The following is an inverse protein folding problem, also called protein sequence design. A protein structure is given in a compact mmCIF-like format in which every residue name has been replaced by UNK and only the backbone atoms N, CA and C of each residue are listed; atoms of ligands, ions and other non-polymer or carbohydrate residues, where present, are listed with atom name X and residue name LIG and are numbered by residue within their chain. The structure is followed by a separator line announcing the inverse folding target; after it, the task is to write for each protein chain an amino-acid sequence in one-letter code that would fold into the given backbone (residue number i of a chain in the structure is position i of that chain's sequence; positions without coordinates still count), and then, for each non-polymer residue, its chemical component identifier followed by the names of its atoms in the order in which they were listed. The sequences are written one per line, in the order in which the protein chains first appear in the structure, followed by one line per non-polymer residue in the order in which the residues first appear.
data_IF_534343352589
#
_entry.id   IF_534343352589
#
_cell.length_a   1.000
_cell.length_b   1.000
_cell.length_c   1.000
_cell.angle_alpha   90.00
_cell.angle_beta   90.00
_cell.angle_gamma   90.00
#
_symmetry.space_group_name_H-M   'P 1'
#
loop_
_entity.id
_entity.type
_entity.pdbx_description
1 polymer ?
#
# COMPACT_ATOMS: atom_id res chain seq x y z
N UNK A 1 -3.53 -3.18 -27.40
CA UNK A 1 -4.95 -3.47 -27.62
C UNK A 1 -5.74 -4.62 -27.21
N UNK A 2 -5.37 -5.90 -27.68
CA UNK A 2 -5.82 -6.95 -27.44
C UNK A 2 -5.87 -7.98 -26.38
N UNK A 3 -4.67 -7.44 -25.30
CA UNK A 3 -4.37 -7.91 -24.28
C UNK A 3 -4.65 -7.38 -23.22
N UNK A 4 -5.25 -6.13 -23.16
CA UNK A 4 -6.09 -5.44 -21.85
C UNK A 4 -7.29 -5.78 -21.80
N UNK A 5 -7.78 -6.18 -22.95
CA UNK A 5 -9.68 -6.74 -23.39
C UNK A 5 -9.35 -7.96 -22.38
N UNK A 6 -8.61 -8.55 -22.46
CA UNK A 6 -8.52 -10.11 -22.00
C UNK A 6 -8.36 -10.57 -20.74
N UNK A 7 -7.60 -9.27 -19.48
CA UNK A 7 -7.55 -9.24 -18.56
C UNK A 7 -9.21 -8.58 -17.84
N UNK A 8 -9.26 -7.46 -18.64
CA UNK A 8 -10.70 -6.97 -18.02
C UNK A 8 -12.42 -7.85 -18.84
N UNK A 9 -12.04 -8.84 -19.68
CA UNK A 9 -12.93 -9.78 -20.19
C UNK A 9 -13.25 -11.15 -19.12
N UNK A 10 -11.74 -11.47 -18.28
CA UNK A 10 -11.52 -12.42 -17.65
C UNK A 10 -12.55 -12.07 -15.89
N UNK A 11 -12.13 -10.83 -15.97
CA UNK A 11 -12.79 -10.53 -14.30
C UNK A 11 -14.50 -10.34 -15.00
N UNK A 12 -14.90 -10.29 -15.85
CA UNK A 12 -16.27 -10.54 -16.41
C UNK A 12 -17.00 -11.86 -16.18
N UNK A 13 -16.16 -13.11 -16.40
CA UNK A 13 -16.91 -14.07 -15.99
C UNK A 13 -17.05 -14.87 -15.03
N UNK A 14 -16.78 -13.99 -13.63
CA UNK A 14 -16.38 -15.12 -12.72
C UNK A 14 -17.56 -14.31 -11.65
N UNK A 15 -18.12 -13.39 -12.18
CA UNK A 15 -19.64 -13.21 -10.92
C UNK A 15 -20.80 -12.77 -11.62
N UNK A 16 -21.16 -14.11 -11.88
CA UNK A 16 -23.05 -13.89 -12.31
C UNK A 16 -23.97 -14.85 -10.99
N UNK A 17 -23.00 -14.88 -9.71
CA UNK A 17 -23.55 -15.77 -8.96
C UNK A 17 -23.84 -15.09 -7.39
N UNK A 18 -24.45 -14.14 -6.95
CA UNK A 18 -24.96 -13.97 -5.70
C UNK A 18 -25.43 -12.28 -5.76
N UNK A 19 -26.93 -12.53 -5.42
CA UNK A 19 -27.71 -10.79 -5.56
C UNK A 19 -27.64 -10.65 -3.81
N UNK A 20 -27.66 -9.61 -3.55
CA UNK A 20 -27.52 -9.37 -1.83
C UNK A 20 -28.44 -8.75 -1.48
N UNK A 21 -29.17 -8.68 0.04
CA UNK A 21 -30.34 -8.41 0.42
C UNK A 21 -30.02 -6.75 0.64
N UNK A 22 -30.60 -5.84 0.60
CA UNK A 22 -30.71 -4.01 0.98
C UNK A 22 -30.42 -4.19 2.23
N UNK A 23 -30.14 -3.62 3.07
CA UNK A 23 -30.57 -2.42 4.14
C UNK A 23 -29.99 -1.36 4.35
N UNK A 24 -31.09 -0.64 4.61
CA UNK A 24 -31.09 0.69 4.38
C UNK A 24 -30.18 1.51 5.61
N UNK A 25 -29.28 2.05 5.05
CA UNK A 25 -27.94 2.78 5.17
C UNK A 25 -28.81 4.62 6.29
N UNK A 26 -28.43 4.66 7.77
CA UNK A 26 -28.68 5.49 8.31
C UNK A 26 -27.80 7.05 7.84
N UNK A 27 -28.10 7.79 7.97
CA UNK A 27 -27.42 9.49 7.44
C UNK A 27 -26.82 9.97 8.08
N UNK A 28 -25.17 9.81 7.58
CA UNK A 28 -24.45 10.39 7.82
C UNK A 28 -24.31 12.00 7.31
N UNK A 29 -23.83 13.04 7.51
CA UNK A 29 -23.66 14.01 6.70
C UNK A 29 -22.94 13.68 5.75
N UNK A 30 -23.41 13.53 4.31
CA UNK A 30 -23.23 13.27 3.23
C UNK A 30 -22.00 13.92 2.36
N UNK A 31 -20.85 13.53 2.82
CA UNK A 31 -19.58 14.37 1.65
C UNK A 31 -19.85 14.26 0.35
N UNK A 32 -19.39 15.17 -0.24
CA UNK A 32 -19.37 15.64 -1.27
C UNK A 32 -18.50 14.56 -2.25
N UNK A 33 -18.81 13.54 -2.45
CA UNK A 33 -17.79 12.33 -2.54
C UNK A 33 -17.13 13.08 -4.22
N UNK A 34 -18.30 13.69 -5.18
CA UNK A 34 -17.55 13.89 -6.71
C UNK A 34 -16.64 15.15 -6.24
N UNK A 35 -16.72 15.75 -5.14
CA UNK A 35 -15.47 17.06 -5.23
C UNK A 35 -14.06 16.88 -4.65
N UNK A 36 -14.56 15.19 -3.92
CA UNK A 36 -13.07 14.70 -3.44
C UNK A 36 -12.18 14.17 -4.25
N UNK A 37 -13.12 13.38 -5.34
CA UNK A 37 -12.54 12.38 -6.05
C UNK A 37 -11.21 13.39 -6.89
N UNK A 38 -11.09 14.50 -7.28
CA UNK A 38 -10.56 15.52 -8.15
C UNK A 38 -9.27 16.43 -7.37
N UNK A 39 -9.73 16.30 -6.40
CA UNK A 39 -8.58 16.93 -4.99
C UNK A 39 -7.14 16.16 -4.74
N UNK A 40 -6.06 17.63 -4.96
CA UNK A 40 -4.87 16.32 -4.30
C UNK A 40 -5.13 16.67 -3.25
N UNK A 41 -4.20 15.77 -2.20
CA UNK A 41 -3.73 15.52 -0.97
C UNK A 41 -3.48 16.48 -0.31
N UNK A 42 -2.46 17.41 -0.54
CA UNK A 42 -2.70 18.81 0.13
C UNK A 42 -4.22 19.26 -0.35
N UNK A 43 -4.92 19.32 -0.77
CA UNK A 43 -6.13 19.97 -1.22
C UNK A 43 -6.98 19.69 -0.18
N UNK A 44 -6.90 18.05 0.07
CA UNK A 44 -8.11 17.26 0.42
C UNK A 44 -8.00 17.83 2.12
N UNK A 45 -6.61 17.51 2.78
CA UNK A 45 -6.25 17.39 3.79
C UNK A 45 -6.35 19.66 4.70
N UNK A 46 -6.02 19.88 3.37
CA UNK A 46 -6.41 21.79 3.50
C UNK A 46 -8.03 22.00 3.79
N UNK A 47 -8.92 21.35 2.90
CA UNK A 47 -10.30 21.26 2.76
C UNK A 47 -10.97 21.19 4.27
N UNK A 48 -10.23 19.60 4.87
CA UNK A 48 -10.32 19.33 6.03
C UNK A 48 -10.56 20.17 7.30
N UNK A 49 -9.37 21.09 7.27
CA UNK A 49 -9.27 22.01 8.01
C UNK A 49 -7.95 21.45 8.54
N UNK A 50 -7.04 20.52 7.95
CA UNK A 50 -5.75 20.04 8.90
C UNK A 50 -4.86 21.23 8.17
N UNK A 51 -3.63 21.60 8.98
CA UNK A 51 -1.96 21.77 8.45
C UNK A 51 -1.70 20.85 7.78
N UNK A 52 -0.69 21.27 6.78
CA UNK A 52 -0.26 20.04 5.51
C UNK A 52 0.72 20.68 5.14
N UNK A 53 2.48 20.04 5.00
CA UNK A 53 2.98 20.37 4.35
C UNK A 53 3.41 19.49 3.60
N UNK A 54 4.40 19.77 2.06
CA UNK A 54 4.81 18.98 0.87
C UNK A 54 5.73 19.08 1.03
N UNK A 55 7.06 17.61 1.13
CA UNK A 55 8.05 17.57 1.06
C UNK A 55 8.63 17.11 -0.60
N UNK A 56 9.88 17.56 -0.31
CA UNK A 56 10.57 15.98 -1.76
C UNK A 56 11.99 16.08 -1.09
N UNK A 57 12.69 14.47 -1.52
CA UNK A 57 13.81 13.89 -0.94
C UNK A 57 13.91 13.53 -2.50
N UNK A 58 15.52 13.43 -2.70
CA UNK A 58 15.96 12.95 -3.78
C UNK A 58 17.12 11.58 -3.36
N UNK A 59 16.74 10.27 -3.48
CA UNK A 59 17.11 9.30 -3.48
C UNK A 59 18.55 9.06 -4.19
N UNK A 60 19.70 8.51 -3.47
CA UNK A 60 20.89 8.22 -4.15
C UNK A 60 21.09 8.20 -5.56
N UNK A 61 19.80 7.04 -6.27
CA UNK A 61 20.01 6.72 -7.47
C UNK A 61 18.76 7.70 -8.36
N UNK A 62 18.75 8.92 -7.82
CA UNK A 62 18.57 9.94 -8.53
C UNK A 62 16.55 10.36 -8.31
N UNK A 63 15.70 9.43 -7.81
CA UNK A 63 14.44 9.57 -7.81
C UNK A 63 14.02 10.28 -6.92
N UNK A 64 12.99 11.37 -7.25
CA UNK A 64 12.69 11.97 -6.83
C UNK A 64 11.43 12.07 -5.73
N UNK A 65 11.00 11.78 -4.82
CA UNK A 65 9.99 11.41 -4.10
C UNK A 65 9.33 12.53 -3.33
N UNK A 66 7.74 12.43 -2.78
CA UNK A 66 7.05 12.95 -2.37
C UNK A 66 6.43 12.72 -1.07
N UNK A 67 6.55 13.26 -0.10
CA UNK A 67 6.04 12.94 0.93
C UNK A 67 5.59 14.16 1.24
N UNK A 68 4.28 13.73 1.96
CA UNK A 68 2.86 14.88 2.94
C UNK A 68 3.16 14.69 4.04
N UNK A 69 2.84 15.64 5.01
CA UNK A 69 3.25 16.07 6.44
C UNK A 69 1.67 16.62 6.91
N UNK A 70 0.98 16.30 8.20
CA UNK A 70 0.59 16.58 8.96
C UNK A 70 0.84 16.76 10.42
N UNK A 71 1.48 18.42 10.48
CA UNK A 71 2.18 18.48 11.90
C UNK A 71 1.38 18.22 13.32
N UNK A 72 0.27 18.37 12.50
CA UNK A 72 -0.89 18.34 14.18
C UNK A 72 -1.97 18.15 13.66
N UNK A 73 -3.05 17.54 14.84
CA UNK A 73 -4.28 18.07 14.28
C UNK A 73 -4.55 19.40 14.57
N UNK A 74 -6.24 19.26 13.77
CA UNK A 74 -7.04 20.79 14.06
C UNK A 74 -7.34 21.70 14.52
N UNK A 75 -7.49 20.92 15.78
CA UNK A 75 -7.46 21.75 17.00
C UNK A 75 -6.31 22.19 18.08
N UNK A 76 -5.07 21.90 17.30
CA UNK A 76 -3.58 21.88 17.97
C UNK A 76 -3.45 23.04 17.24
N UNK A 77 -2.04 24.04 17.63
CA UNK A 77 -1.25 24.74 17.53
C UNK A 77 0.33 23.78 17.20
N UNK A 78 0.77 22.89 18.02
CA UNK A 78 1.77 22.58 18.43
C UNK A 78 2.26 21.23 18.04
N UNK A 79 3.50 21.19 17.00
CA UNK A 79 4.01 20.07 16.56
C UNK A 79 4.20 18.83 17.83
N UNK A 80 3.88 17.55 17.44
CA UNK A 80 4.19 17.03 18.62
C UNK A 80 5.60 16.24 18.23
N UNK A 81 6.54 15.96 19.59
CA UNK A 81 7.64 14.99 19.22
C UNK A 81 7.56 13.57 18.95
N UNK A 82 5.84 12.99 18.81
CA UNK A 82 5.78 11.78 18.55
C UNK A 82 5.25 11.33 17.25
N UNK A 83 6.98 11.53 16.13
CA UNK A 83 6.77 11.31 14.86
C UNK A 83 6.25 9.41 14.68
N UNK A 84 5.37 9.49 13.52
CA UNK A 84 4.74 8.48 12.68
C UNK A 84 4.81 8.40 11.37
N UNK A 85 5.19 7.95 10.48
CA UNK A 85 5.73 7.74 9.50
C UNK A 85 4.77 6.36 8.54
N UNK A 86 3.82 6.82 7.77
CA UNK A 86 2.70 5.99 7.17
C UNK A 86 3.34 5.72 5.62
N UNK A 87 3.42 4.10 5.64
CA UNK A 87 3.83 3.36 3.94
C UNK A 87 2.72 2.88 3.20
N UNK A 88 2.09 3.51 1.84
CA UNK A 88 1.02 2.80 1.56
C UNK A 88 1.62 1.86 0.88
N UNK A 89 0.57 0.57 0.83
CA UNK A 89 0.31 -0.39 -0.77
C UNK A 89 0.96 -0.39 -1.93
N UNK A 90 0.73 -1.84 -2.62
CA UNK A 90 1.33 -1.62 -4.27
C UNK A 90 -0.20 -0.83 -4.44
N UNK A 91 0.14 0.08 -5.85
CA UNK A 91 -0.71 0.76 -6.49
C UNK A 91 -1.38 2.05 -5.71
N UNK A 92 -1.17 2.38 -4.51
CA UNK A 92 -1.46 3.04 -3.86
C UNK A 92 -0.41 4.42 -3.72
N UNK A 93 -1.21 5.37 -2.82
CA UNK A 93 -0.52 6.45 -2.52
C UNK A 93 -0.14 6.82 -0.96
N UNK A 94 -0.07 8.08 -0.67
CA UNK A 94 -0.42 8.63 0.49
C UNK A 94 -2.05 8.90 0.74
N UNK A 95 -2.54 9.57 -0.23
CA UNK A 95 -4.08 9.73 -0.14
C UNK A 95 -5.00 8.51 0.54
N UNK A 96 -4.24 7.44 0.58
CA UNK A 96 -5.54 6.39 1.11
C UNK A 96 -5.10 6.45 2.24
N UNK A 97 -4.47 6.92 3.02
CA UNK A 97 -4.68 7.46 4.44
C UNK A 97 -5.64 8.64 5.04
N UNK A 98 -6.10 9.38 4.22
CA UNK A 98 -7.06 10.51 4.46
C UNK A 98 -8.15 10.38 3.06
N UNK A 99 -8.38 10.00 2.44
CA UNK A 99 -10.05 9.68 1.52
C UNK A 99 -10.93 9.42 1.87
N UNK A 100 -10.82 8.35 3.19
CA UNK A 100 -12.03 8.24 3.81
C UNK A 100 -12.16 9.09 5.08
N UNK A 101 -11.95 10.50 4.80
CA UNK A 101 -12.20 11.75 5.78
C UNK A 101 -11.79 11.84 7.45
N UNK A 102 -12.25 12.46 8.02
CA UNK A 102 -11.48 12.94 9.45
C UNK A 102 -12.17 11.83 10.13
N UNK A 103 -12.82 10.73 10.31
CA UNK A 103 -13.30 9.95 11.15
C UNK A 103 -12.69 8.70 11.10
N UNK A 104 -12.34 8.39 9.34
CA UNK A 104 -11.98 7.55 9.19
C UNK A 104 -10.57 7.24 8.74
N UNK A 105 -9.91 8.14 8.33
CA UNK A 105 -8.87 8.61 7.72
C UNK A 105 -7.81 8.11 8.56
N UNK A 106 -6.66 7.29 8.97
CA UNK A 106 -5.93 7.00 9.53
C UNK A 106 -5.09 8.23 9.70
N UNK A 107 -4.62 8.84 8.74
CA UNK A 107 -3.10 10.41 8.94
C UNK A 107 -4.36 11.29 9.64
N UNK A 108 -5.32 11.62 9.83
CA UNK A 108 -5.84 12.72 10.62
C UNK A 108 -6.54 11.94 11.77
N UNK A 109 -6.75 10.78 12.24
CA UNK A 109 -7.13 10.31 13.22
C UNK A 109 -5.33 9.97 14.07
N UNK A 110 -4.48 9.80 13.66
CA UNK A 110 -3.42 10.18 14.11
C UNK A 110 -2.81 11.76 14.55
N UNK A 111 -3.05 12.50 13.76
CA UNK A 111 -2.73 14.12 13.81
C UNK A 111 -3.78 14.55 15.27
N UNK A 112 -4.95 14.16 15.08
CA UNK A 112 -5.89 14.42 16.36
C UNK A 112 -5.74 13.46 17.48
N UNK A 113 -5.12 12.58 17.64
CA UNK A 113 -4.11 12.11 18.91
C UNK A 113 -3.20 12.69 19.02
N UNK A 114 -2.65 13.55 18.73
CA UNK A 114 -1.28 14.33 18.83
C UNK A 114 -0.38 13.81 18.57
N UNK A 115 -0.15 12.96 17.08
CA UNK A 115 1.35 12.59 16.59
C UNK A 115 1.37 13.63 14.98
N UNK A 116 2.59 13.75 14.85
CA UNK A 116 3.19 14.15 13.55
C UNK A 116 3.37 13.08 13.18
N UNK A 117 2.34 13.62 11.42
CA UNK A 117 2.44 12.41 11.00
C UNK A 117 3.07 12.73 9.93
N UNK A 118 3.88 12.05 8.94
CA UNK A 118 4.36 11.47 7.74
C UNK A 118 3.79 10.31 6.61
N UNK A 119 3.82 10.95 5.55
CA UNK A 119 3.23 9.91 4.55
C UNK A 119 3.88 9.80 3.41
N UNK A 120 4.51 8.78 3.35
CA UNK A 120 5.33 8.26 2.34
C UNK A 120 4.94 8.21 0.71
N UNK A 121 5.16 8.67 -0.69
CA UNK A 121 5.50 8.14 -1.49
C UNK A 121 6.27 6.78 -2.54
N UNK A 122 6.10 5.92 -2.27
CA UNK A 122 6.78 5.29 -2.97
C UNK A 122 7.21 5.63 -4.43
N UNK A 123 8.69 5.55 -5.17
CA UNK A 123 8.75 5.83 -6.53
C UNK A 123 8.29 5.21 -7.74
N UNK A 124 7.86 5.83 -8.87
CA UNK A 124 6.88 4.86 -9.80
C UNK A 124 4.84 5.48 -9.29
N UNK A 125 4.70 6.00 -8.47
CA UNK A 125 3.17 6.96 -7.96
C UNK A 125 3.59 7.73 -8.69
N UNK A 126 2.35 7.98 -9.11
CA UNK A 126 1.56 9.11 -9.72
C UNK A 126 2.25 10.44 -8.87
N UNK A 127 2.61 10.58 -7.45
CA UNK A 127 3.05 11.53 -7.06
C UNK A 127 4.72 11.74 -6.71
N UNK A 128 5.58 10.93 -7.04
CA UNK A 128 6.68 10.29 -7.13
C UNK A 128 7.23 9.90 -8.16
N UNK A 129 6.51 10.38 -9.38
CA UNK A 129 7.18 9.93 -11.01
C UNK A 129 7.65 10.63 -11.17
N UNK A 130 9.05 10.97 -10.84
CA UNK A 130 10.07 11.57 -11.16
C UNK A 130 11.25 11.41 -10.40
N UNK A 131 12.45 12.03 -11.44
CA UNK A 131 13.69 11.60 -11.07
C UNK A 131 14.85 12.50 -11.82
N UNK A 132 15.72 12.65 -11.38
CA UNK A 132 16.87 13.80 -11.99
C UNK A 132 17.07 13.61 -12.87
N UNK A 133 17.41 12.42 -13.86
CA UNK A 133 17.91 12.47 -15.20
C UNK A 133 17.41 11.45 -16.27
N UNK A 134 16.35 10.54 -15.57
CA UNK A 134 15.20 10.17 -16.22
C UNK A 134 14.02 10.54 -16.57
N UNK A 135 13.45 10.06 -18.08
CA UNK A 135 12.16 10.80 -18.14
C UNK A 135 11.10 9.80 -18.12
N UNK A 136 10.48 9.54 -17.09
CA UNK A 136 9.36 8.47 -16.51
C UNK A 136 8.70 8.09 -18.24
N UNK A 137 8.04 8.76 -19.42
CA UNK A 137 7.46 8.64 -20.35
C UNK A 137 8.17 8.25 -21.63
N UNK A 138 9.63 8.50 -21.28
CA UNK A 138 10.29 7.93 -22.70
C UNK A 138 11.76 7.36 -21.81
N UNK A 139 12.00 6.98 -20.64
CA UNK A 139 13.12 6.12 -20.88
C UNK A 139 12.64 4.81 -19.83
N UNK A 140 12.91 3.78 -20.56
CA UNK A 140 12.11 2.49 -20.12
C UNK A 140 13.36 2.35 -18.37
N UNK A 141 14.55 2.80 -18.40
CA UNK A 141 14.97 2.74 -17.38
C UNK A 141 14.77 3.43 -16.19
N UNK A 142 13.78 3.94 -16.17
CA UNK A 142 13.13 4.45 -14.94
C UNK A 142 12.31 3.91 -14.18
N UNK A 143 11.57 2.36 -14.98
CA UNK A 143 10.90 1.70 -14.36
C UNK A 143 11.44 0.44 -13.82
N UNK A 144 12.82 0.23 -13.64
CA UNK A 144 13.74 -1.14 -13.65
C UNK A 144 14.07 -1.21 -12.41
N UNK A 145 12.73 -0.75 -11.39
CA UNK A 145 12.48 -0.87 -10.16
C UNK A 145 11.54 -2.47 -9.60
N UNK A 146 11.78 -2.67 -8.55
CA UNK A 146 10.49 -3.88 -7.63
C UNK A 146 10.47 -3.20 -6.31
N UNK A 147 9.97 -3.64 -5.73
CA UNK A 147 9.47 -3.04 -4.20
C UNK A 147 11.05 -3.06 -3.42
N UNK A 148 11.66 -4.05 -4.07
CA UNK A 148 13.03 -3.82 -3.45
C UNK A 148 13.97 -2.79 -2.98
N UNK A 149 13.96 -2.07 -4.30
CA UNK A 149 14.67 -0.38 -4.61
C UNK A 149 13.72 0.18 -3.31
N UNK A 150 12.36 -0.10 -3.49
CA UNK A 150 11.50 0.85 -2.18
C UNK A 150 12.02 0.87 -1.22
N UNK A 151 11.91 -0.40 -0.40
CA UNK A 151 12.31 -1.14 0.85
C UNK A 151 13.97 -0.31 0.79
N UNK A 152 14.95 -0.73 0.35
CA UNK A 152 16.23 -0.69 0.46
C UNK A 152 16.76 1.30 0.24
N UNK A 153 15.85 1.80 -0.59
CA UNK A 153 16.47 3.10 -0.74
C UNK A 153 15.36 4.31 -0.41
N UNK A 154 14.04 3.79 -0.89
CA UNK A 154 13.15 4.93 -0.96
C UNK A 154 12.77 5.08 0.75
N UNK A 155 12.49 4.23 1.61
CA UNK A 155 11.57 3.88 2.66
C UNK A 155 12.98 4.50 3.46
N UNK A 156 14.31 4.23 3.56
CA UNK A 156 15.39 4.83 4.31
C UNK A 156 15.79 6.12 4.06
N UNK A 157 15.49 6.69 2.57
CA UNK A 157 15.59 8.26 2.28
C UNK A 157 14.30 8.73 3.17
N UNK A 158 13.45 8.73 3.22
CA UNK A 158 12.01 9.41 3.54
C UNK A 158 12.26 10.00 4.93
N UNK A 159 12.76 8.58 5.79
CA UNK A 159 12.81 8.27 6.90
C UNK A 159 13.74 9.13 7.76
N UNK A 160 14.86 9.37 6.88
CA UNK A 160 16.28 9.89 7.20
C UNK A 160 15.92 11.57 6.89
N UNK A 161 15.38 11.89 6.04
CA UNK A 161 14.25 13.18 5.96
C UNK A 161 13.50 13.56 7.30
N UNK A 162 12.22 12.67 7.42
CA UNK A 162 11.84 13.48 8.75
C UNK A 162 12.41 13.22 9.72
N UNK A 163 13.64 12.46 10.42
CA UNK A 163 14.16 12.39 11.47
C UNK A 163 14.81 13.65 11.47
N UNK A 164 15.40 13.88 10.23
CA UNK A 164 16.06 14.88 9.95
C UNK A 164 15.70 16.72 10.43
N UNK A 165 14.24 16.76 10.04
CA UNK A 165 13.47 17.94 9.70
C UNK A 165 12.73 17.74 11.41
N UNK A 166 12.45 16.62 12.12
CA UNK A 166 11.49 16.47 13.22
C UNK A 166 12.69 16.98 14.59
N UNK A 167 14.16 16.77 14.29
CA UNK A 167 15.07 16.27 15.07
C UNK A 167 14.94 15.52 15.91
N UNK A 168 14.16 14.37 15.73
CA UNK A 168 14.28 13.07 16.69
C UNK A 168 14.98 11.97 15.95
N UNK A 169 15.07 10.67 16.87
CA UNK A 169 16.29 9.96 16.38
C UNK A 169 15.45 8.61 15.83
N UNK A 170 14.22 8.64 16.45
CA UNK A 170 13.22 7.19 16.14
C UNK A 170 11.85 7.65 15.82
N UNK A 171 10.90 6.97 15.55
CA UNK A 171 9.89 7.45 14.70
C UNK A 171 8.97 5.79 15.01
N UNK A 172 7.57 6.03 14.69
CA UNK A 172 6.78 4.75 14.76
C UNK A 172 7.04 4.40 13.29
N UNK A 173 6.48 3.71 12.88
CA UNK A 173 6.31 2.92 11.35
C UNK A 173 5.33 2.00 11.59
N UNK A 174 4.18 2.63 10.47
CA UNK A 174 3.02 1.97 9.85
C UNK A 174 2.84 1.73 8.38
N UNK A 175 3.01 0.46 8.05
CA UNK A 175 2.72 0.32 6.88
C UNK A 175 1.44 -0.78 6.14
N UNK A 176 1.18 -0.94 5.42
CA UNK A 176 -0.12 -1.18 5.04
C UNK A 176 0.27 -2.20 3.53
N UNK A 177 0.15 -3.58 3.36
CA UNK A 177 0.53 -4.18 2.32
C UNK A 177 1.78 -3.83 2.13
N UNK A 178 2.37 -3.85 0.61
CA UNK A 178 3.34 -3.73 0.46
C UNK A 178 4.40 -2.86 0.98
N UNK A 179 3.65 -1.89 1.96
CA UNK A 179 4.62 -0.77 2.94
C UNK A 179 4.67 -1.83 3.98
N UNK A 180 4.37 -2.93 4.26
CA UNK A 180 4.87 -3.83 5.37
C UNK A 180 6.02 -4.66 4.52
N UNK A 181 6.11 -5.12 3.32
CA UNK A 181 7.02 -5.50 2.73
C UNK A 181 8.42 -4.86 2.34
N UNK A 182 7.98 -3.75 2.22
CA UNK A 182 9.25 -2.38 2.19
C UNK A 182 9.69 -1.68 3.48
N UNK A 183 9.08 -2.01 4.47
CA UNK A 183 9.60 -1.92 5.76
C UNK A 183 10.71 -3.41 5.98
N UNK A 184 9.75 -4.34 5.66
CA UNK A 184 11.41 -5.70 6.51
C UNK A 184 12.39 -6.17 5.74
N UNK A 185 12.32 -5.59 3.73
CA UNK A 185 13.39 -5.30 2.98
C UNK A 185 13.86 -4.01 3.83
N UNK A 186 14.05 -2.89 4.15
CA UNK A 186 14.78 -2.12 5.22
C UNK A 186 15.35 -2.77 5.80
N UNK A 187 14.75 -3.02 6.84
CA UNK A 187 15.26 -3.59 7.86
C UNK A 187 16.12 -4.58 7.82
N UNK A 188 15.63 -5.47 7.07
CA UNK A 188 16.53 -6.63 6.56
C UNK A 188 17.97 -6.21 6.44
N UNK A 189 17.88 -5.50 5.16
CA UNK A 189 19.48 -4.86 4.63
C UNK A 189 19.87 -4.06 5.02
N UNK A 190 19.33 -2.81 5.29
CA UNK A 190 20.29 -1.93 6.59
C UNK A 190 19.54 -2.03 7.85
N UNK A 191 20.23 -2.92 8.80
CA UNK A 191 19.68 -3.40 10.33
C UNK A 191 20.02 -1.79 11.20
N UNK A 192 20.89 -1.08 10.89
CA UNK A 192 21.09 0.19 11.38
C UNK A 192 20.08 0.77 11.81
N UNK A 193 18.93 0.77 10.34
CA UNK A 193 17.61 1.53 10.77
C UNK A 193 16.40 0.53 12.04
N UNK A 194 16.82 -0.07 12.51
CA UNK A 194 16.04 -0.84 13.21
C UNK A 194 16.58 0.34 14.91
N UNK A 195 17.26 0.98 14.87
CA UNK A 195 17.27 1.43 16.09
C UNK A 195 16.51 3.02 15.70
N UNK A 196 16.18 3.18 14.48
CA UNK A 196 15.23 4.31 14.11
C UNK A 196 13.69 4.28 14.28
N UNK A 197 13.45 2.88 14.81
CA UNK A 197 11.88 2.54 14.70
C UNK A 197 11.97 2.33 16.25
N UNK A 198 10.96 2.88 16.99
CA UNK A 198 10.03 2.93 18.15
C UNK A 198 9.20 1.75 18.27
N UNK A 199 8.71 0.75 17.12
CA UNK A 199 7.57 0.13 16.73
C UNK A 199 6.98 0.14 15.19
N UNK A 200 6.96 -0.95 14.56
CA UNK A 200 6.00 -1.48 13.62
C UNK A 200 5.03 -1.41 13.27
N UNK A 201 3.90 -1.32 12.66
CA UNK A 201 3.09 -1.82 12.75
C UNK A 201 2.57 -2.28 11.59
N UNK A 202 2.01 -3.65 10.97
CA UNK A 202 1.56 -4.18 9.82
C UNK A 202 0.16 -4.33 9.63
N UNK A 203 -0.17 -3.84 8.55
CA UNK A 203 -1.53 -4.04 8.33
C UNK A 203 -1.61 -4.54 7.02
N UNK A 204 -2.16 -5.82 7.50
CA UNK A 204 -2.28 -6.69 6.13
C UNK A 204 -0.92 -7.55 5.97
N UNK A 205 0.44 -7.93 6.73
CA UNK A 205 1.54 -8.17 6.57
C UNK A 205 1.97 -8.97 5.07
N UNK A 206 2.72 -8.56 4.60
CA UNK A 206 2.94 -9.25 2.93
C UNK A 206 4.60 -9.65 3.21
N UNK A 207 4.78 -10.51 3.25
CA UNK A 207 6.67 -11.07 3.00
C UNK A 207 6.91 -12.61 2.12
N UNK A 208 5.62 -13.33 2.62
CA UNK A 208 5.04 -14.68 2.00
C UNK A 208 3.92 -14.82 1.49
N UNK A 209 3.14 -15.14 0.22
CA UNK A 209 2.53 -15.25 -0.44
C UNK A 209 1.90 -16.24 -1.26
N UNK A 210 2.63 -17.98 -0.71
CA UNK A 210 2.62 -18.86 -1.37
C UNK A 210 1.54 -19.60 -1.17
N UNK A 211 0.95 -19.30 0.42
CA UNK A 211 -0.84 -19.41 0.93
C UNK A 211 -2.32 -18.38 0.28
N UNK A 212 -1.72 -17.50 -0.28
CA UNK A 212 -2.56 -16.01 -0.74
C UNK A 212 -4.07 -16.98 -1.79
N UNK A 213 -5.24 -16.32 -1.43
CA UNK A 213 -6.12 -17.27 -1.61
C UNK A 213 -6.79 -16.59 -2.91
N UNK A 214 -6.07 -15.45 -3.51
CA UNK A 214 -6.96 -14.28 -4.60
C UNK A 214 -6.42 -15.13 -5.84
N UNK A 215 -7.59 -15.45 -6.59
CA UNK A 215 -7.51 -16.06 -7.89
C UNK A 215 -7.19 -15.47 -8.97
N UNK A 216 -7.19 -14.00 -9.15
CA UNK A 216 -6.90 -13.05 -9.92
C UNK A 216 -5.36 -12.63 -9.64
N UNK A 217 -4.60 -13.02 -8.61
CA UNK A 217 -2.84 -12.99 -8.53
C UNK A 217 -2.41 -14.63 -8.53
N UNK A 218 -3.24 -15.47 -8.41
CA UNK A 218 -2.93 -16.67 -8.98
C UNK A 218 -2.21 -16.89 -10.37
N UNK A 219 -3.17 -16.09 -11.02
CA UNK A 219 -3.77 -16.20 -12.49
C UNK A 219 -2.45 -15.43 -12.85
N UNK A 220 -2.15 -13.88 -12.18
CA UNK A 220 -0.82 -13.21 -12.40
C UNK A 220 -0.01 -13.80 -12.52
N UNK A 221 0.25 -14.64 -10.96
CA UNK A 221 1.80 -15.10 -10.89
C UNK A 221 1.73 -16.80 -11.95
N UNK A 222 1.27 -17.53 -12.04
CA UNK A 222 0.90 -18.44 -13.25
C UNK A 222 1.62 -17.94 -14.56
N UNK A 223 1.14 -16.99 -14.81
CA UNK A 223 1.47 -16.12 -16.64
C UNK A 223 2.58 -15.18 -16.38
N UNK A 224 3.54 -14.92 -14.95
CA UNK A 224 4.21 -13.76 -15.25
C UNK A 224 5.78 -14.03 -15.94
N UNK A 225 5.92 -15.50 -16.35
CA UNK A 225 7.14 -15.29 -17.04
C UNK A 225 6.83 -14.88 -18.52
N UNK A 226 5.32 -15.58 -19.64
CA UNK A 226 5.06 -14.67 -20.79
C UNK A 226 4.71 -13.70 -20.59
N UNK A 227 4.33 -13.20 -19.20
CA UNK A 227 3.78 -11.62 -19.75
C UNK A 227 5.22 -10.95 -19.41
N UNK A 228 5.81 -11.07 -18.37
CA UNK A 228 6.85 -10.22 -18.52
C UNK A 228 7.92 -10.22 -19.76
N UNK A 229 7.91 -11.40 -20.58
CA UNK A 229 8.46 -10.81 -21.94
C UNK A 229 7.83 -10.42 -22.73
N UNK A 230 6.60 -10.35 -22.66
CA UNK A 230 5.43 -9.29 -23.82
C UNK A 230 5.83 -8.13 -23.05
N UNK A 231 5.55 -7.81 -22.35
CA UNK A 231 5.63 -6.65 -21.39
C UNK A 231 6.67 -6.01 -21.71
N UNK A 232 7.75 -6.52 -22.06
CA UNK A 232 9.41 -5.92 -22.16
C UNK A 232 9.48 -5.98 -23.85
N UNK A 233 8.52 -6.57 -24.44
CA UNK A 233 8.87 -6.81 -26.11
C UNK A 233 7.98 -5.43 -26.37
N UNK A 234 6.73 -5.34 -26.06
CA UNK A 234 5.76 -3.94 -26.42
C UNK A 234 6.31 -2.56 -25.41
N UNK A 235 7.40 -2.85 -24.64
CA UNK A 235 7.41 -1.61 -24.35
C UNK A 235 6.45 -1.00 -23.11
N UNK A 236 5.82 -1.91 -22.23
CA UNK A 236 5.45 -1.56 -21.20
C UNK A 236 6.00 -1.75 -20.01
N UNK A 237 6.46 -0.97 -19.22
CA UNK A 237 7.39 -1.11 -18.16
C UNK A 237 6.34 -0.38 -17.02
N UNK A 238 5.36 0.79 -17.36
CA UNK A 238 4.17 1.05 -16.11
C UNK A 238 3.06 0.46 -16.21
N UNK A 239 2.51 -0.12 -14.90
CA UNK A 239 1.68 -1.05 -14.77
C UNK A 239 0.14 -0.34 -13.89
N UNK A 240 -1.00 0.18 -14.29
CA UNK A 240 -2.62 0.64 -14.09
C UNK A 240 -1.82 2.26 -13.86
N UNK A 241 -1.36 3.28 -14.49
CA UNK A 241 -0.84 4.65 -14.53
C UNK A 241 -2.25 5.05 -13.56
N UNK A 242 -1.83 5.82 -13.22
CA UNK A 242 -2.98 7.19 -12.62
C UNK A 242 -3.17 8.08 -13.54
N UNK A 243 -4.29 7.99 -14.85
CA UNK A 243 -4.20 8.84 -15.77
C UNK A 243 -5.68 8.74 -16.27
N UNK A 244 -6.18 10.29 -17.20
CA UNK A 244 -6.99 10.46 -17.69
C UNK A 244 -8.32 9.09 -18.29
N UNK A 245 -7.27 8.19 -18.93
CA UNK A 245 -7.84 7.12 -18.95
C UNK A 245 -8.70 6.24 -17.70
N UNK A 246 -8.10 6.08 -16.70
CA UNK A 246 -8.04 5.16 -15.78
C UNK A 246 -9.24 6.25 -14.74
N UNK A 247 -9.37 7.30 -15.10
CA UNK A 247 -10.42 8.20 -14.17
C UNK A 247 -11.42 7.66 -15.06
N UNK A 248 -11.42 8.05 -16.01
CA UNK A 248 -12.85 7.97 -16.95
C UNK A 248 -13.65 6.83 -17.12
N UNK A 249 -12.36 5.43 -16.71
CA UNK A 249 -12.80 4.21 -16.34
C UNK A 249 -13.71 3.82 -15.07
N UNK A 250 -13.06 4.66 -14.32
CA UNK A 250 -13.38 4.63 -12.88
C UNK A 250 -15.00 5.69 -13.60
N UNK A 251 -15.11 6.76 -13.36
CA UNK A 251 -16.13 7.34 -13.78
C UNK A 251 -17.35 6.23 -14.06
N UNK A 252 -17.23 5.93 -15.19
CA UNK A 252 -17.62 5.02 -16.09
C UNK A 252 -18.16 3.48 -15.47
N UNK A 253 -17.36 3.05 -15.01
CA UNK A 253 -17.51 1.43 -13.94
C UNK A 253 -17.75 1.95 -12.65
N UNK A 254 -17.59 2.90 -12.03
CA UNK A 254 -17.87 3.17 -10.64
C UNK A 254 -18.99 4.32 -10.33
N UNK A 255 -19.54 4.81 -11.27
CA UNK A 255 -20.65 5.42 -11.34
C UNK A 255 -21.45 5.08 -10.06
N UNK A 256 -22.73 6.46 -10.12
CA UNK A 256 -23.44 6.13 -8.80
C UNK A 256 -25.11 5.22 -9.18
N UNK A 257 -24.35 4.41 -10.26
CA UNK A 257 -25.51 3.77 -10.46
C UNK A 257 -25.33 2.09 -10.41
N UNK A 258 -26.47 1.66 -9.65
CA UNK A 258 -26.65 0.77 -8.66
C UNK A 258 -26.05 -0.63 -9.79
N UNK A 259 -25.51 -0.82 -10.96
CA UNK A 259 -25.05 -1.91 -11.67
C UNK A 259 -23.40 -1.74 -11.79
N UNK A 260 -23.29 0.00 -12.27
CA UNK A 260 -21.47 0.19 -12.35
C UNK A 260 -20.72 0.53 -10.87
N UNK A 261 -21.53 0.24 -10.16
CA UNK A 261 -20.86 0.57 -8.69
C UNK A 261 -20.82 -1.07 -8.08
N UNK A 262 -21.85 -2.30 -8.10
CA UNK A 262 -21.69 -3.23 -7.97
C UNK A 262 -20.53 -3.99 -8.86
N UNK A 263 -20.15 -3.72 -9.77
CA UNK A 263 -19.22 -4.20 -10.48
C UNK A 263 -17.90 -3.78 -10.22
N UNK A 264 -18.05 -2.69 -9.78
CA UNK A 264 -16.59 -1.73 -9.25
C UNK A 264 -16.17 -2.52 -7.94
N UNK A 265 -16.91 -2.69 -6.85
CA UNK A 265 -17.05 -3.23 -5.87
C UNK A 265 -16.65 -4.68 -6.08
N UNK A 266 -17.27 -5.45 -6.75
CA UNK A 266 -16.51 -6.38 -6.91
C UNK A 266 -15.05 -7.10 -7.41
N UNK A 267 -15.18 -6.20 -8.45
CA UNK A 267 -13.66 -5.82 -8.89
C UNK A 267 -12.40 -6.08 -7.81
N UNK A 268 -12.70 -5.25 -7.10
CA UNK A 268 -11.95 -5.23 -6.11
C UNK A 268 -11.99 -6.67 -4.75
N UNK A 269 -13.08 -6.84 -4.44
CA UNK A 269 -13.34 -7.99 -3.73
C UNK A 269 -12.80 -9.13 -4.44
N UNK A 270 -12.64 -9.43 -5.65
CA UNK A 270 -12.15 -10.75 -6.43
C UNK A 270 -10.86 -10.78 -6.51
N UNK A 271 -9.84 -9.39 -5.59
CA UNK A 271 -8.69 -9.26 -5.55
C UNK A 271 -8.15 -9.38 -4.08
N UNK A 272 -9.21 -8.93 -3.54
CA UNK A 272 -8.72 -8.70 -1.89
C UNK A 272 -9.63 -9.37 -0.83
N UNK A 273 -10.80 -9.76 -1.15
CA UNK A 273 -11.64 -10.60 -0.46
C UNK A 273 -12.92 -9.94 -0.26
N UNK A 274 -13.97 -10.71 -0.09
CA UNK A 274 -15.22 -10.11 -0.04
C UNK A 274 -16.07 -9.95 1.08
N UNK A 275 -16.13 -8.61 0.78
CA UNK A 275 -16.41 -7.77 2.26
C UNK A 275 -17.25 -6.47 1.92
N UNK A 276 -18.92 -6.81 1.66
CA UNK A 276 -19.72 -5.92 1.62
C UNK A 276 -20.02 -4.95 2.52
N UNK A 277 -20.18 -5.61 4.19
CA UNK A 277 -20.43 -4.73 4.96
C UNK A 277 -19.33 -3.43 5.50
N UNK A 278 -18.08 -3.82 5.29
CA UNK A 278 -17.52 -3.04 5.69
C UNK A 278 -16.98 -2.17 4.56
N UNK A 279 -17.42 -2.32 3.00
CA UNK A 279 -17.12 -1.06 2.14
C UNK A 279 -18.39 -0.03 2.05
N UNK A 280 -18.09 1.36 2.02
CA UNK A 280 -18.43 2.53 2.03
C UNK A 280 -18.76 2.89 0.85
N UNK A 281 -19.65 2.37 -0.19
CA UNK A 281 -19.81 3.04 -1.38
C UNK A 281 -19.68 4.02 -1.38
N UNK A 282 -19.76 4.91 -0.93
CA UNK A 282 -19.90 6.37 -1.16
C UNK A 282 -18.50 6.88 -1.32
N UNK A 283 -17.85 6.63 -1.11
CA UNK A 283 -15.90 6.64 -0.88
C UNK A 283 -15.75 6.49 -2.87
N UNK A 284 -16.46 5.48 -3.31
CA UNK A 284 -16.04 4.69 -4.59
C UNK A 284 -15.47 5.92 -5.98
N UNK A 285 -15.92 6.74 -6.01
CA UNK A 285 -15.85 7.77 -6.59
C UNK A 285 -14.29 8.79 -6.03
N UNK A 286 -14.14 8.75 -5.06
CA UNK A 286 -12.80 9.37 -4.45
C UNK A 286 -11.84 8.50 -4.33
N UNK A 287 -11.96 6.81 -4.26
CA UNK A 287 -11.41 5.90 -4.04
C UNK A 287 -10.75 5.80 -5.13
N UNK A 288 -11.71 5.96 -6.44
CA UNK A 288 -10.74 5.77 -8.17
C UNK A 288 -10.17 6.63 -8.38
N UNK A 289 -10.20 7.84 -7.82
CA UNK A 289 -9.69 9.44 -8.47
C UNK A 289 -8.24 9.08 -7.80
N UNK A 290 -8.46 8.61 -7.06
CA UNK A 290 -6.65 8.35 -6.06
C UNK A 290 -5.99 6.75 -6.43
N UNK A 291 -6.75 5.68 -6.63
CA UNK A 291 -6.28 4.73 -6.71
C UNK A 291 -6.92 3.81 -7.88
N UNK A 292 -5.68 2.91 -8.77
CA UNK A 292 -4.91 2.93 -9.14
C UNK A 292 -3.74 3.95 -8.63
N UNK A 293 -2.63 4.32 -8.33
CA UNK A 293 -1.89 5.58 -8.01
C UNK A 293 -0.33 5.16 -9.27
N UNK A 294 -0.87 3.81 -9.97
CA UNK A 294 0.62 3.64 -10.80
C UNK A 294 1.49 2.36 -10.10
N UNK A 295 2.16 2.00 -10.79
CA UNK A 295 3.67 1.10 -9.89
C UNK A 295 4.47 0.79 -11.06
N UNK A 296 5.86 0.12 -10.95
CA UNK A 296 6.27 -0.49 -12.12
C UNK A 296 5.83 -1.88 -12.54
N UNK A 297 5.88 -2.56 -13.52
CA UNK A 297 5.92 -3.69 -13.73
C UNK A 297 6.62 -5.09 -12.97
N UNK A 298 7.80 -4.38 -12.80
CA UNK A 298 8.52 -5.43 -11.59
C UNK A 298 8.16 -5.53 -10.32
N UNK A 299 7.59 -4.63 -9.81
CA UNK A 299 7.04 -4.51 -8.41
C UNK A 299 5.53 -6.04 -8.60
N UNK A 300 5.14 -5.95 -9.69
CA UNK A 300 4.23 -7.21 -9.80
C UNK A 300 4.46 -8.06 -10.13
N UNK A 301 5.88 -7.98 -10.84
CA UNK A 301 6.73 -9.48 -11.31
C UNK A 301 6.90 -10.11 -10.23
N UNK A 302 7.90 -9.36 -9.40
CA UNK A 302 8.29 -9.98 -8.18
C UNK A 302 7.67 -10.03 -7.05
N UNK A 303 5.88 -10.21 -6.88
CA UNK A 303 5.30 -10.68 -6.24
C UNK A 303 4.84 -12.17 -6.80
N UNK A 304 4.75 -11.88 -7.76
CA UNK A 304 4.24 -13.60 -8.93
C UNK A 304 5.77 -14.73 -8.95
N UNK A 305 6.73 -13.71 -8.69
CA UNK A 305 7.94 -14.97 -8.35
C UNK A 305 7.84 -15.15 -6.63
N UNK A 306 7.43 -14.57 -5.82
CA UNK A 306 7.48 -14.94 -4.40
C UNK A 306 6.30 -15.88 -4.19
N UNK A 307 4.90 -15.74 -4.58
CA UNK A 307 4.05 -16.18 -4.97
C UNK A 307 4.60 -17.90 -5.47
N UNK A 308 5.24 -17.79 -6.44
CA UNK A 308 5.27 -19.23 -7.37
C UNK A 308 6.87 -19.85 -6.35
N UNK A 309 7.84 -19.11 -5.50
CA UNK A 309 8.97 -19.66 -5.20
C UNK A 309 8.81 -20.11 -3.51
N UNK A 310 7.58 -19.29 -2.91
CA UNK A 310 7.24 -19.24 -1.16
C UNK A 310 8.33 -19.09 -0.75
N UNK A 311 9.26 -17.84 -0.93
CA UNK A 311 10.52 -17.30 -0.75
C UNK A 311 10.40 -16.09 -1.08
N UNK A 312 10.67 -14.93 0.74
CA UNK A 312 10.65 -13.63 0.73
C UNK A 312 12.39 -13.52 0.60
N UNK A 313 12.74 -12.79 -0.76
CA UNK A 313 14.38 -12.89 -1.52
C UNK A 313 14.03 -12.04 -2.19
N UNK A 314 15.37 -11.35 -3.11
CA UNK A 314 14.77 -10.53 -4.20
C UNK A 314 14.89 -10.86 -5.07
N UNK A 315 14.60 -9.78 -5.93
CA UNK A 315 14.17 -9.93 -7.73
C UNK A 315 14.46 -11.18 -8.60
N UNK A 316 14.17 -11.79 -9.24
CA UNK A 316 14.81 -13.46 -9.70
C UNK A 316 14.83 -12.74 -11.41
N UNK A 317 16.49 -12.06 -11.42
CA UNK A 317 16.82 -11.51 -12.62
C UNK A 317 16.60 -13.19 -13.90
N UNK A 318 16.60 -14.27 -13.44
CA UNK A 318 16.94 -15.49 -14.10
C UNK A 318 18.21 -15.68 -14.57
N UNK A 319 18.76 -15.78 -15.28
CA UNK A 319 20.09 -16.13 -15.61
C UNK A 319 21.23 -15.01 -15.32
N UNK A 320 20.80 -14.21 -15.49
CA UNK A 320 21.54 -12.36 -15.07
C UNK A 320 21.79 -12.30 -13.52
N UNK A 321 20.42 -13.60 -12.82
CA UNK A 321 21.12 -13.60 -11.52
C UNK A 321 22.70 -13.75 -10.88
N UNK A 322 23.47 -14.40 -12.06
CA UNK A 322 25.12 -14.95 -11.72
C UNK A 322 25.56 -13.77 -11.41
N UNK A 323 25.57 -12.91 -12.57
CA UNK A 323 26.22 -11.50 -12.49
C UNK A 323 26.17 -10.53 -11.80
N UNK A 324 24.49 -10.76 -11.34
CA UNK A 324 23.94 -9.64 -10.37
C UNK A 324 24.33 -9.93 -8.55
N UNK A 325 24.46 -11.43 -8.14
CA UNK A 325 23.95 -11.65 -7.20
C UNK A 325 25.14 -12.65 -6.67
N UNK A 326 25.65 -13.12 -7.98
CA UNK A 326 26.52 -14.25 -7.67
C UNK A 326 26.30 -15.84 -7.58
N UNK A 327 25.09 -15.97 -8.09
CA UNK A 327 24.26 -17.21 -7.68
C UNK A 327 23.14 -17.61 -8.52
N UNK A 328 22.83 -18.45 -9.25
CA UNK A 328 21.43 -18.61 -9.81
C UNK A 328 20.25 -18.80 -9.10
N UNK A 329 20.03 -18.13 -7.78
CA UNK A 329 19.09 -18.67 -6.87
C UNK A 329 19.06 -16.69 -6.34
N UNK A 330 19.09 -15.51 -6.56
CA UNK A 330 18.32 -14.62 -5.43
C UNK A 330 18.39 -14.83 -4.08
N UNK A 331 19.14 -13.82 -3.40
CA UNK A 331 19.37 -14.19 -2.08
C UNK A 331 18.25 -13.71 -0.90
N UNK A 332 18.34 -14.62 -0.37
CA UNK A 332 16.45 -14.51 1.23
C UNK A 332 17.36 -12.93 1.48
N UNK A 333 15.85 -12.39 2.23
CA UNK A 333 15.70 -11.29 3.24
C UNK A 333 16.22 -12.08 4.29
N UNK A 334 17.21 -11.45 5.15
CA UNK A 334 17.18 -12.38 6.99
C UNK A 334 16.50 -11.38 7.40
N UNK A 335 15.13 -11.78 8.05
CA UNK A 335 14.27 -11.22 8.81
C UNK A 335 15.32 -11.09 10.27
N UNK A 336 15.86 -12.60 10.72
CA UNK A 336 16.42 -12.55 11.97
C UNK A 336 17.68 -11.42 12.32
N UNK A 337 17.43 -10.53 11.32
CA UNK A 337 18.82 -9.39 11.78
C UNK A 337 17.77 -7.70 12.03
N UNK A 338 16.24 -8.14 11.69
CA UNK A 338 15.10 -7.48 12.09
C UNK A 338 15.42 -7.32 13.95
N UNK A 339 15.58 -6.05 14.91
CA UNK A 339 15.22 -5.89 16.17
C UNK A 339 14.16 -5.14 16.73
N UNK A 340 13.77 -3.99 15.62
CA UNK A 340 12.74 -3.00 15.80
C UNK A 340 11.10 -4.01 15.99
N UNK A 341 10.69 -3.74 17.16
CA UNK A 341 9.34 -4.16 17.86
C UNK A 341 8.22 -4.12 16.78
N UNK A 342 7.78 -5.41 16.66
CA UNK A 342 6.57 -5.86 15.18
C UNK A 342 5.70 -6.02 15.65
N UNK A 343 4.05 -5.47 15.72
CA UNK A 343 2.97 -5.69 15.89
C UNK A 343 2.23 -6.12 14.18
N UNK A 344 1.47 -7.65 13.98
CA UNK A 344 1.22 -8.32 12.86
C UNK A 344 -0.46 -7.93 13.24
N UNK A 345 -0.86 -6.97 12.20
CA UNK A 345 -2.50 -7.38 12.08
C UNK A 345 -3.07 -7.83 11.13
N UNK A 346 -4.00 -9.13 11.12
CA UNK A 346 -4.03 -9.74 9.92
C UNK A 346 -5.30 -10.39 10.40
N UNK A 347 -6.62 -10.32 8.88
CA UNK A 347 -7.63 -10.97 8.92
C UNK A 347 -7.95 -12.53 8.47
N UNK A 348 -8.85 -13.09 8.12
CA UNK A 348 -9.11 -14.72 7.57
C UNK A 348 -9.50 -14.55 6.31
N UNK A 349 -10.45 -13.32 5.94
CA UNK A 349 -10.73 -13.03 4.71
C UNK A 349 -9.75 -12.17 3.94
N UNK A 350 -8.88 -11.71 4.25
CA UNK A 350 -7.82 -11.40 3.54
C UNK A 350 -7.16 -12.15 2.43
N UNK A 351 -7.20 -12.03 0.91
CA UNK A 351 -6.98 -13.13 0.34
C UNK A 351 -5.62 -12.95 -0.13
N UNK A 352 -4.56 -11.73 0.25
CA UNK A 352 -3.48 -11.62 -0.18
C UNK A 352 -2.53 -12.05 0.81
N UNK A 353 -2.87 -11.57 2.51
CA UNK A 353 -1.80 -11.82 3.54
C UNK A 353 -2.58 -12.70 4.21
N UNK A 354 -2.69 -14.18 3.67
CA UNK A 354 -3.10 -15.48 4.52
C UNK A 354 -2.19 -15.73 5.67
N UNK A 355 -2.75 -15.93 6.69
CA UNK A 355 -2.53 -16.29 8.08
C UNK A 355 -1.70 -17.24 8.07
N UNK A 356 -1.32 -18.40 7.24
CA UNK A 356 -0.24 -19.06 7.74
C UNK A 356 0.90 -18.55 7.11
N UNK A 357 1.02 -17.62 6.29
CA UNK A 357 2.04 -16.90 5.53
C UNK A 357 2.60 -15.52 6.84
N UNK A 358 1.57 -15.46 7.49
CA UNK A 358 2.15 -14.36 8.76
C UNK A 358 2.41 -14.83 9.90
N UNK A 359 2.21 -15.91 10.58
CA UNK A 359 2.64 -16.77 11.62
C UNK A 359 3.71 -17.45 10.79
N UNK A 360 4.39 -18.13 9.68
CA UNK A 360 5.82 -17.82 9.31
C UNK A 360 6.39 -16.87 8.96
N UNK A 361 6.07 -15.63 8.84
CA UNK A 361 6.51 -14.36 8.91
C UNK A 361 7.01 -13.91 10.31
N UNK A 362 6.25 -14.20 11.55
CA UNK A 362 6.29 -14.18 12.78
C UNK A 362 7.33 -15.00 13.33
N UNK A 363 7.07 -16.45 12.72
CA UNK A 363 8.35 -17.67 13.16
C UNK A 363 9.52 -16.63 12.62
N UNK A 364 10.02 -16.30 11.94
CA UNK A 364 11.04 -16.10 11.00
C UNK A 364 11.65 -14.45 11.37
N UNK A 365 10.96 -13.41 12.42
CA UNK A 365 11.21 -12.42 12.90
C UNK A 365 11.26 -12.49 14.04
N UNK A 366 11.39 -14.13 14.81
CA UNK A 366 11.98 -14.20 16.11
C UNK A 366 11.43 -13.06 17.46
N UNK A 367 12.52 -12.56 18.15
CA UNK A 367 11.89 -11.96 19.48
C UNK A 367 11.52 -10.29 18.69
N UNK A 368 11.88 -9.83 17.55
CA UNK A 368 11.15 -9.00 16.60
C UNK A 368 9.49 -8.91 17.10
N UNK A 369 9.22 -10.24 16.41
CA UNK A 369 7.60 -10.00 16.70
C UNK A 369 6.59 -9.96 17.86
N UNK A 370 5.99 -9.12 18.31
CA UNK A 370 6.12 -8.50 19.48
C UNK A 370 4.87 -9.35 19.52
N UNK A 371 3.54 -9.32 18.78
CA UNK A 371 2.02 -10.16 18.76
C UNK A 371 1.88 -10.32 17.34
N UNK A 372 0.89 -10.71 17.37
CA UNK A 372 0.21 -11.14 16.07
C UNK A 372 -1.56 -10.90 16.29
N UNK A 373 -2.10 -10.30 15.83
CA UNK A 373 -3.49 -9.62 15.87
C UNK A 373 -4.25 -10.18 15.07
N UNK A 374 -5.53 -10.91 15.45
CA UNK A 374 -6.73 -11.14 14.25
C UNK A 374 -7.51 -10.67 14.79
N UNK A 375 -8.18 -9.81 13.14
CA UNK A 375 -9.02 -9.04 13.58
C UNK A 375 -10.54 -9.46 13.93
N UNK A 376 -11.28 -9.44 14.37
CA UNK A 376 -12.43 -9.90 15.19
C UNK A 376 -13.42 -10.04 14.37
N UNK A 377 -13.31 -9.56 12.90
CA UNK A 377 -14.71 -9.88 12.07
C UNK A 377 -13.98 -10.93 10.73
N UNK A 378 -14.64 -11.55 10.53
CA UNK A 378 -14.54 -13.14 9.73
C UNK A 378 -14.47 -12.54 8.47
N UNK A 379 -14.75 -11.40 7.86
CA UNK A 379 -15.54 -10.68 6.21
C UNK A 379 -14.14 -9.56 5.68
N UNK A 380 -13.84 -9.45 7.30
CA UNK A 380 -12.90 -8.12 6.93
C UNK A 380 -11.23 -8.59 6.32
N UNK A 381 -11.26 -7.69 4.85
CA UNK A 381 -10.33 -8.08 3.71
C UNK A 381 -9.36 -7.34 3.90
N UNK A 382 -8.45 -7.34 2.48
CA UNK A 382 -7.09 -6.68 2.65
C UNK A 382 -7.24 -5.05 2.27
N UNK A 383 -8.10 -4.88 2.01
CA UNK A 383 -8.49 -3.34 1.96
C UNK A 383 -8.93 -2.34 3.10
N UNK A 384 -9.81 -3.23 3.77
CA UNK A 384 -10.58 -2.83 5.22
C UNK A 384 -9.80 -2.01 6.31
N UNK A 385 -8.34 -2.58 6.27
CA UNK A 385 -7.09 -1.80 6.84
C UNK A 385 -7.42 -0.20 6.83
N UNK A 386 -8.14 0.17 5.52
CA UNK A 386 -7.59 1.38 4.78
C UNK A 386 -8.94 1.93 4.74
N UNK A 387 -9.85 1.22 4.48
CA UNK A 387 -11.32 2.15 3.75
C UNK A 387 -12.63 1.10 4.63
N UNK A 388 -12.04 0.63 5.52
CA UNK A 388 -13.63 -0.26 6.19
C UNK A 388 -14.20 0.70 7.22
N UNK A 389 -15.15 0.49 7.31
CA UNK A 389 -16.43 1.31 8.03
C UNK A 389 -15.94 1.04 9.11
N UNK A 390 -15.14 0.24 9.78
CA UNK A 390 -14.84 -0.21 10.89
C UNK A 390 -13.22 -0.93 11.19
N UNK A 391 -12.91 -0.16 10.31
CA UNK A 391 -11.02 0.31 10.26
C UNK A 391 -10.70 0.89 11.84
N UNK A 392 -11.21 2.40 12.31
CA UNK A 392 -10.96 2.71 13.46
C UNK A 392 -11.07 2.11 15.16
N UNK A 393 -12.15 1.11 14.66
CA UNK A 393 -12.62 0.37 16.06
C UNK A 393 -11.65 -0.61 15.70
N UNK A 394 -12.00 -1.52 15.12
CA UNK A 394 -11.45 -3.05 14.85
C UNK A 394 -9.38 -2.72 14.97
N UNK A 395 -9.12 -1.64 14.04
CA UNK A 395 -7.45 -1.97 13.73
C UNK A 395 -6.92 -0.19 14.82
N UNK A 396 -7.43 0.90 14.37
CA UNK A 396 -6.70 1.77 14.55
C UNK A 396 -6.48 2.42 16.03
N UNK A 397 -7.65 2.06 16.87
CA UNK A 397 -7.60 1.61 18.33
C UNK A 397 -6.61 1.27 18.83
N UNK A 398 -6.38 -0.27 18.37
CA UNK A 398 -5.10 -0.72 18.82
C UNK A 398 -3.95 -0.59 18.64
N UNK A 399 -3.95 0.12 17.09
CA UNK A 399 -2.58 0.33 16.50
C UNK A 399 -2.09 1.85 17.83
N UNK A 400 -3.03 2.49 17.94
CA UNK A 400 -2.78 3.94 18.70
C UNK A 400 -2.60 3.34 20.40
N UNK A 401 -3.13 2.09 20.85
CA UNK A 401 -3.08 2.03 22.09
C UNK A 401 -1.71 0.75 22.13
N UNK A 402 -0.89 0.58 21.16
CA UNK A 402 0.46 0.40 21.40
C UNK A 402 1.12 0.95 21.24
N UNK A 403 1.16 1.63 19.94
CA UNK A 403 2.11 2.97 19.98
C UNK A 403 2.21 3.64 21.38
N UNK A 404 0.98 3.84 22.46
CA UNK A 404 1.48 4.79 23.92
C UNK A 404 1.85 3.83 25.16
N UNK A 405 2.88 2.46 24.24
CA UNK A 405 3.33 1.64 25.23
C UNK A 405 5.23 1.74 24.76
N UNK A 406 5.69 2.56 24.09
CA UNK A 406 6.95 2.68 23.36
C UNK A 406 7.09 3.94 23.47
#
# INVERSE_FOLDING_TARGET
MLSIKLVAIFAFLVCSSALPHERTLQNNPVLTADEDADLTVPELITKYGYPVEEHQVTTSDGYILTIHRIPHGKDSTTVSDKVVFLQHGLLSSSADWIITGTTHGLGYILADEGYDVWMGNARGNHMSRNHTTLDPDNDSEFWQFSWHEIGAIDVPTMIDHVLEVTGQTSLYHIGHSQGTTSFYVMTSIHPEYNAKIKAHFSLAPIAYMNHMTSPLMHILAFWSGPLDVLAKLIGINEFLPNNEFMAMVGDVLCADDDITQFLCTNALFAICGFSPDEMNATILPVLTGHTPAGSSVNQVMHYAQEINSGAFRQFDYGLANLDKYGSLTPPPYQLDLITAPIYLLYSHNDWMSAEVDVVKLCENLGDACQAKFLIADGEFNHLDYLFGIRAPELVYNKVISLMARH
#
